data_IF_564018358459
#
_entry.id   IF_564018358459
#
_cell.length_a   1.000
_cell.length_b   1.000
_cell.length_c   1.000
_cell.angle_alpha   90.00
_cell.angle_beta   90.00
_cell.angle_gamma   90.00
#
_symmetry.space_group_name_H-M   'P 1'
#
loop_
_entity.id
_entity.type
_entity.pdbx_description
1 polymer ?
#
# COMPACT_ATOMS: atom_id res chain seq x y z
N UNK A 1 32.72 -15.87 35.66
CA UNK A 1 32.00 -15.98 34.54
C UNK A 1 31.63 -14.16 34.29
N UNK A 2 32.28 -13.09 33.72
CA UNK A 2 32.24 -11.76 33.45
C UNK A 2 32.12 -11.66 32.18
N UNK A 3 31.86 -12.76 31.09
CA UNK A 3 31.79 -12.81 29.90
C UNK A 3 30.10 -12.65 30.03
N UNK A 4 29.54 -13.18 30.69
CA UNK A 4 27.90 -13.14 30.10
C UNK A 4 27.52 -12.08 29.97
N UNK A 5 27.73 -10.83 30.54
CA UNK A 5 27.15 -9.66 30.92
C UNK A 5 26.86 -8.74 29.67
N UNK A 6 27.95 -9.01 28.80
CA UNK A 6 28.32 -8.53 27.69
C UNK A 6 27.22 -8.56 26.48
N UNK A 7 26.35 -9.66 26.72
CA UNK A 7 25.45 -10.05 25.67
C UNK A 7 23.93 -9.72 26.24
N UNK A 8 23.81 -9.04 27.24
CA UNK A 8 22.26 -8.77 27.49
C UNK A 8 21.98 -7.33 27.07
N UNK A 9 21.63 -7.83 25.39
CA UNK A 9 21.21 -6.55 23.90
C UNK A 9 19.93 -5.94 25.42
N UNK A 10 20.10 -4.61 26.06
CA UNK A 10 19.41 -3.83 26.61
C UNK A 10 18.30 -4.17 25.59
N UNK A 11 17.02 -5.28 26.26
CA UNK A 11 15.95 -4.84 25.72
C UNK A 11 15.39 -3.60 26.64
N UNK A 12 15.01 -2.66 25.28
CA UNK A 12 14.10 -1.76 25.33
C UNK A 12 12.68 -2.13 26.02
N UNK A 13 12.47 -2.15 27.64
CA UNK A 13 10.78 -2.19 27.40
C UNK A 13 10.23 -1.78 26.80
N UNK A 14 9.64 -2.60 25.67
CA UNK A 14 8.61 -1.83 25.17
C UNK A 14 7.54 -1.97 25.33
N UNK A 15 7.15 -0.49 25.47
CA UNK A 15 5.76 -0.03 26.04
C UNK A 15 4.96 -0.55 25.51
N UNK A 16 3.77 -1.41 25.81
CA UNK A 16 2.80 -1.52 25.23
C UNK A 16 1.55 -0.36 24.94
N UNK A 17 2.28 0.40 23.72
CA UNK A 17 1.12 0.74 23.38
C UNK A 17 -0.04 0.05 22.84
N UNK A 18 -1.48 0.07 23.63
CA UNK A 18 -2.09 -0.40 23.11
C UNK A 18 -3.01 0.34 23.06
N UNK A 19 -3.56 0.87 21.57
CA UNK A 19 -4.60 1.68 21.26
C UNK A 19 -6.03 0.54 21.81
N UNK A 20 -6.16 1.30 23.06
CA UNK A 20 -7.41 0.81 23.71
C UNK A 20 -8.75 0.96 22.93
N UNK A 21 -9.11 1.81 22.06
CA UNK A 21 -9.79 2.33 20.85
C UNK A 21 -9.64 1.44 19.81
N UNK A 22 -8.86 0.87 19.54
CA UNK A 22 -8.72 -0.44 18.52
C UNK A 22 -9.32 -1.42 18.81
N UNK A 23 -9.00 -1.37 20.21
CA UNK A 23 -9.68 -3.15 20.37
C UNK A 23 -11.11 -3.42 20.78
N UNK A 24 -11.92 -2.59 20.41
CA UNK A 24 -13.59 -2.53 20.08
C UNK A 24 -13.62 -3.43 18.96
N UNK A 25 -12.51 -3.56 18.03
CA UNK A 25 -13.30 -3.98 16.73
C UNK A 25 -12.89 -5.84 16.60
N UNK A 26 -12.25 -6.18 18.07
CA UNK A 26 -11.98 -7.73 17.72
C UNK A 26 -10.35 -7.68 17.18
N UNK A 27 -10.67 -9.33 16.23
CA UNK A 27 -9.22 -9.32 16.25
C UNK A 27 -9.11 -8.58 14.75
N UNK A 28 -9.99 -7.99 14.04
CA UNK A 28 -9.18 -6.62 12.77
C UNK A 28 -8.53 -5.91 13.68
N UNK A 29 -9.38 -5.18 14.88
CA UNK A 29 -8.44 -3.82 15.65
C UNK A 29 -6.96 -4.43 16.14
N UNK A 30 -7.05 -5.83 16.48
CA UNK A 30 -5.59 -6.85 16.90
C UNK A 30 -4.63 -6.40 16.00
N UNK A 31 -5.32 -6.71 14.40
CA UNK A 31 -3.83 -6.33 13.46
C UNK A 31 -3.75 -5.17 13.43
N UNK A 32 -4.85 -4.18 13.14
CA UNK A 32 -4.44 -3.14 12.75
C UNK A 32 -3.52 -2.17 13.95
N UNK A 33 -3.72 -2.47 15.04
CA UNK A 33 -2.61 -2.32 16.51
C UNK A 33 -1.27 -2.63 16.37
N UNK A 34 -1.18 -4.17 15.69
CA UNK A 34 0.12 -4.17 15.37
C UNK A 34 0.75 -3.93 14.37
N UNK A 35 -0.01 -3.43 13.30
CA UNK A 35 0.74 -3.00 11.75
C UNK A 35 0.71 -1.79 12.16
N UNK A 36 -0.05 -0.89 12.72
CA UNK A 36 0.46 0.57 13.27
C UNK A 36 2.01 0.34 14.60
N UNK A 37 1.84 -0.49 14.90
CA UNK A 37 3.09 -0.64 16.29
C UNK A 37 4.31 -0.83 15.18
N UNK A 38 4.12 -1.90 14.36
CA UNK A 38 5.62 -2.42 12.82
C UNK A 38 5.36 -1.07 12.11
N UNK A 39 4.87 0.36 11.37
CA UNK A 39 4.95 0.70 11.03
C UNK A 39 5.87 1.77 12.23
N UNK A 40 5.87 2.45 13.14
CA UNK A 40 6.43 3.28 14.04
C UNK A 40 8.04 2.18 14.95
N UNK A 41 7.96 1.31 14.78
CA UNK A 41 8.94 0.28 15.57
C UNK A 41 10.65 0.11 14.28
N UNK A 42 10.13 -0.66 13.43
CA UNK A 42 10.65 -1.12 12.06
C UNK A 42 11.26 -0.11 11.62
N UNK A 43 12.54 -0.19 11.74
CA UNK A 43 13.36 0.66 10.45
C UNK A 43 12.92 0.63 8.86
N UNK A 44 12.75 -0.84 8.54
CA UNK A 44 12.05 -0.90 7.24
C UNK A 44 10.83 -0.10 6.98
N UNK A 45 9.81 -0.08 7.80
CA UNK A 45 8.39 0.27 7.79
C UNK A 45 8.11 1.55 7.58
N UNK A 46 9.29 2.22 8.72
CA UNK A 46 9.59 3.84 8.73
C UNK A 46 9.96 4.45 7.60
N UNK A 47 10.88 3.58 6.97
CA UNK A 47 11.43 3.92 5.79
C UNK A 47 10.39 3.92 4.34
N UNK A 48 9.61 3.44 4.50
CA UNK A 48 8.08 3.38 3.55
C UNK A 48 7.39 4.18 3.86
N UNK A 49 7.11 4.47 4.95
CA UNK A 49 6.58 5.41 5.33
C UNK A 49 7.09 6.96 5.03
N UNK A 50 8.26 6.92 5.30
CA UNK A 50 8.78 8.39 4.90
C UNK A 50 8.96 8.67 3.41
N UNK A 51 9.35 7.20 2.40
CA UNK A 51 8.92 7.30 1.15
C UNK A 51 7.82 7.59 0.60
N UNK A 52 6.68 7.44 1.34
CA UNK A 52 5.80 7.85 0.78
C UNK A 52 5.03 9.04 1.33
N UNK A 53 5.92 9.99 2.26
CA UNK A 53 5.49 11.15 2.59
C UNK A 53 6.96 11.74 1.61
N UNK A 54 7.27 11.55 0.73
CA UNK A 54 8.40 12.05 -0.60
C UNK A 54 7.18 12.16 -2.05
N UNK A 55 6.34 10.69 -1.54
CA UNK A 55 5.53 10.56 -2.52
C UNK A 55 4.41 11.98 -3.24
N UNK A 56 3.99 12.44 -1.51
CA UNK A 56 3.30 13.40 -1.56
C UNK A 56 3.85 14.54 -2.49
N UNK A 57 4.90 14.83 -2.94
CA UNK A 57 5.82 16.14 -3.36
C UNK A 57 5.92 15.44 -4.90
N UNK A 58 5.43 14.53 -5.29
CA UNK A 58 5.35 14.69 -7.00
C UNK A 58 4.31 15.06 -7.47
N UNK A 59 3.78 15.53 -6.93
CA UNK A 59 2.78 16.61 -7.68
C UNK A 59 3.79 17.93 -8.25
N UNK A 60 4.25 18.34 -7.67
CA UNK A 60 5.60 19.80 -7.67
C UNK A 60 6.30 19.67 -8.97
N UNK A 61 6.54 17.73 -9.61
CA UNK A 61 7.44 17.82 -10.49
C UNK A 61 6.83 18.45 -11.83
N UNK A 62 5.33 18.57 -11.70
CA UNK A 62 4.47 19.38 -13.16
C UNK A 62 5.85 20.78 -13.02
N UNK A 63 5.98 21.55 -12.63
CA UNK A 63 7.15 22.85 -12.41
C UNK A 63 8.55 22.43 -13.03
N UNK A 64 9.00 21.51 -12.90
CA UNK A 64 10.33 20.67 -13.63
C UNK A 64 10.37 20.75 -15.31
N UNK A 65 9.28 20.73 -15.96
CA UNK A 65 9.61 20.06 -17.24
C UNK A 65 8.19 19.89 -17.74
N UNK A 66 8.10 20.65 -19.14
CA UNK A 66 6.93 20.90 -19.75
C UNK A 66 6.27 18.77 -20.55
N UNK A 67 7.19 18.19 -20.24
CA UNK A 67 6.89 16.69 -20.33
C UNK A 67 5.70 16.03 -18.75
N UNK A 68 6.06 16.73 -17.48
CA UNK A 68 5.41 17.04 -16.43
C UNK A 68 4.15 17.47 -16.65
N UNK A 69 3.67 18.46 -17.35
CA UNK A 69 2.49 19.14 -17.68
C UNK A 69 1.34 18.34 -18.31
N UNK A 70 1.81 17.42 -18.95
CA UNK A 70 1.05 16.45 -19.67
C UNK A 70 0.28 16.11 -18.95
N UNK A 71 -1.30 15.73 -20.00
CA UNK A 71 -2.56 15.10 -19.18
C UNK A 71 -2.12 14.21 -18.63
N UNK A 72 -1.56 13.03 -19.16
CA UNK A 72 -1.42 11.98 -19.02
C UNK A 72 -0.23 11.82 -17.51
N UNK A 73 0.73 12.52 -17.62
CA UNK A 73 1.94 12.55 -16.46
C UNK A 73 0.78 13.28 -14.81
N UNK A 74 -0.18 14.28 -15.40
CA UNK A 74 -1.01 14.96 -14.32
C UNK A 74 -1.58 13.56 -13.54
N UNK A 75 -2.54 12.54 -14.35
CA UNK A 75 -2.94 11.39 -13.92
C UNK A 75 -1.84 10.41 -13.14
N UNK A 76 -0.98 10.35 -13.77
CA UNK A 76 -0.09 9.45 -13.52
C UNK A 76 0.43 9.80 -11.77
N UNK A 77 0.55 11.72 -11.74
CA UNK A 77 1.85 12.12 -10.49
C UNK A 77 0.47 12.20 -9.31
N UNK A 78 -0.74 12.30 -10.12
CA UNK A 78 -2.28 12.51 -8.97
C UNK A 78 -2.08 10.60 -8.32
N UNK A 79 -1.87 9.24 -8.95
CA UNK A 79 -1.75 8.14 -8.39
C UNK A 79 -0.72 8.20 -7.55
N UNK A 80 0.52 8.47 -7.73
CA UNK A 80 1.91 8.45 -6.85
C UNK A 80 1.54 9.26 -5.36
N UNK A 81 0.93 10.59 -5.75
CA UNK A 81 1.14 11.36 -4.49
C UNK A 81 -0.33 10.68 -3.53
N UNK A 82 -1.10 10.19 -3.82
CA UNK A 82 -1.95 9.41 -3.17
C UNK A 82 -1.54 7.79 -2.91
N UNK A 83 -1.04 7.18 -3.90
CA UNK A 83 -0.86 6.00 -3.91
C UNK A 83 0.29 5.02 -3.61
N UNK A 84 1.48 6.40 -2.81
CA UNK A 84 3.05 6.23 -2.70
C UNK A 84 3.00 4.70 -1.62
N UNK A 85 2.56 5.17 -0.79
CA UNK A 85 2.16 3.91 0.56
C UNK A 85 1.44 2.92 -0.20
N UNK A 86 0.72 3.06 -0.98
CA UNK A 86 -0.26 1.75 -1.51
C UNK A 86 0.65 0.86 -1.85
N UNK A 87 1.27 1.50 -3.07
CA UNK A 87 2.10 0.67 -3.65
C UNK A 87 3.53 0.24 -3.04
N UNK A 88 4.12 1.06 -1.95
CA UNK A 88 5.09 0.37 -1.43
C UNK A 88 4.98 -0.78 -0.09
N UNK A 89 4.32 -0.44 0.51
CA UNK A 89 3.54 -1.58 1.38
C UNK A 89 1.86 -2.15 0.96
N UNK A 90 1.39 -2.19 -0.13
CA UNK A 90 0.70 -2.55 -0.36
C UNK A 90 0.95 -3.88 -1.40
N UNK A 91 1.87 -4.00 -1.93
CA UNK A 91 2.59 -4.98 -2.75
C UNK A 91 3.50 -6.24 -2.08
N UNK A 92 3.25 -5.83 -0.16
CA UNK A 92 4.22 -6.79 0.02
C UNK A 92 3.83 -7.17 1.58
N UNK A 93 2.14 -7.26 1.48
CA UNK A 93 0.99 -7.32 2.74
C UNK A 93 1.64 -8.55 3.44
N UNK A 94 1.92 -9.87 2.69
CA UNK A 94 2.23 -10.64 3.77
C UNK A 94 3.82 -10.68 4.10
N UNK A 95 4.75 -9.95 3.64
CA UNK A 95 6.14 -10.18 3.70
C UNK A 95 6.02 -9.22 4.94
N UNK A 96 5.64 -8.09 5.25
CA UNK A 96 5.79 -7.34 6.35
C UNK A 96 5.79 -8.31 7.90
N UNK A 97 4.65 -9.24 8.14
CA UNK A 97 4.05 -10.44 8.66
C UNK A 97 5.39 -12.01 8.89
N UNK A 98 6.30 -12.17 7.70
CA UNK A 98 7.13 -12.95 7.49
C UNK A 98 7.42 -13.70 8.76
N UNK A 99 8.10 -12.96 9.66
CA UNK A 99 8.20 -13.88 10.90
C UNK A 99 7.35 -14.96 11.46
N UNK A 100 6.50 -14.30 11.60
CA UNK A 100 4.99 -14.53 12.59
C UNK A 100 3.85 -15.36 11.49
N UNK A 101 4.06 -15.23 9.93
CA UNK A 101 3.42 -15.70 9.11
C UNK A 101 3.09 -17.39 9.62
N UNK A 102 4.13 -18.67 9.80
CA UNK A 102 3.91 -19.52 10.08
C UNK A 102 2.80 -19.83 11.18
N UNK A 103 3.04 -18.92 12.42
CA UNK A 103 2.89 -19.01 13.58
C UNK A 103 0.67 -18.57 13.17
N UNK A 104 0.40 -17.25 12.63
CA UNK A 104 -0.62 -17.05 12.18
C UNK A 104 -1.56 -18.15 10.88
N UNK A 105 -0.60 -18.71 10.21
CA UNK A 105 -1.32 -19.64 9.76
C UNK A 105 -1.65 -21.27 10.41
N UNK A 106 -1.46 -21.65 11.63
CA UNK A 106 -1.46 -22.17 12.10
C UNK A 106 -3.45 -21.76 13.01
N UNK A 107 -3.04 -20.79 13.37
CA UNK A 107 -5.02 -20.38 14.09
C UNK A 107 -5.98 -20.49 13.10
N UNK A 108 -6.71 -20.37 13.70
CA UNK A 108 -8.03 -20.45 12.88
C UNK A 108 -8.66 -18.76 12.66
N UNK A 109 -7.75 -17.76 12.59
CA UNK A 109 -8.13 -16.70 11.73
C UNK A 109 -8.87 -16.69 10.51
N UNK A 110 -9.55 -15.96 9.94
CA UNK A 110 -10.01 -16.20 8.73
C UNK A 110 -9.29 -15.14 7.84
N UNK A 111 -8.58 -15.27 6.92
CA UNK A 111 -8.09 -14.75 5.90
C UNK A 111 -8.13 -13.58 5.46
N UNK A 112 -10.05 -13.67 5.39
CA UNK A 112 -10.55 -12.66 5.33
C UNK A 112 -10.62 -11.18 5.89
N UNK A 113 -10.33 -11.56 7.22
CA UNK A 113 -9.91 -9.92 8.54
C UNK A 113 -8.71 -10.10 8.43
N UNK A 114 -7.70 -10.65 8.29
CA UNK A 114 -6.40 -10.16 8.28
C UNK A 114 -5.87 -9.34 6.89
N UNK A 115 -6.95 -9.63 5.50
CA UNK A 115 -6.60 -8.73 4.37
C UNK A 115 -7.79 -7.86 4.91
N UNK A 116 -8.78 -7.42 5.25
CA UNK A 116 -9.82 -6.28 5.94
C UNK A 116 -8.78 -5.60 6.28
N UNK A 117 -7.89 -5.65 7.65
CA UNK A 117 -7.12 -5.12 8.33
C UNK A 117 -5.98 -4.53 7.36
N UNK A 118 -4.90 -5.50 7.03
CA UNK A 118 -4.27 -4.72 5.81
C UNK A 118 -4.38 -3.60 4.81
N UNK A 119 -6.00 -3.58 4.41
CA UNK A 119 -6.50 -2.81 3.51
C UNK A 119 -6.85 -1.58 4.21
N UNK A 120 -7.08 -1.77 5.55
CA UNK A 120 -7.88 -0.43 6.29
C UNK A 120 -6.90 0.85 6.30
N UNK A 121 -5.54 0.02 6.47
CA UNK A 121 -4.34 0.72 7.18
C UNK A 121 -4.14 1.46 6.10
N UNK A 122 -4.43 0.61 4.64
CA UNK A 122 -3.90 1.65 3.33
C UNK A 122 -4.68 2.14 2.96
N UNK A 123 -6.08 1.88 3.37
CA UNK A 123 -7.00 3.04 2.88
C UNK A 123 -7.16 4.13 3.99
N UNK A 124 -6.81 3.83 5.49
CA UNK A 124 -6.55 5.09 6.05
C UNK A 124 -5.51 5.92 5.31
N UNK A 125 -4.66 5.65 5.17
CA UNK A 125 -2.90 6.62 4.68
C UNK A 125 -2.89 7.15 2.97
N UNK A 126 -3.90 6.00 1.95
CA UNK A 126 -4.18 6.77 1.15
C UNK A 126 -5.31 8.03 1.59
N UNK A 127 -6.13 8.05 2.23
CA UNK A 127 -6.90 9.21 2.79
C UNK A 127 -6.64 10.24 3.35
N UNK A 128 -5.48 10.14 4.54
CA UNK A 128 -4.99 11.07 4.79
C UNK A 128 -4.10 11.78 3.82
N UNK A 129 -3.38 10.96 2.85
CA UNK A 129 -2.62 12.02 1.50
C UNK A 129 -3.81 12.67 0.48
N UNK A 130 -5.05 12.32 0.38
CA UNK A 130 -5.57 12.90 -0.06
C UNK A 130 -6.03 14.35 0.52
N UNK A 131 -6.13 14.19 1.79
CA UNK A 131 -6.29 15.34 2.34
C UNK A 131 -5.13 16.19 2.71
N UNK A 132 -4.15 15.79 2.64
CA UNK A 132 -2.78 16.50 2.43
C UNK A 132 -2.68 16.93 0.98
N UNK A 133 -3.13 16.17 0.32
CA UNK A 133 -3.34 17.00 -1.55
C UNK A 133 -4.37 17.86 -1.50
N UNK A 134 -5.19 18.13 -0.79
CA UNK A 134 -5.69 19.24 -0.79
C UNK A 134 -4.67 20.88 -1.09
N UNK A 135 -3.61 20.41 -0.64
CA UNK A 135 -2.50 21.64 -0.78
C UNK A 135 -2.48 22.18 -2.39
N UNK A 136 -2.91 20.90 -3.63
CA UNK A 136 -2.11 21.16 -4.27
C UNK A 136 -3.93 22.21 -5.24
N UNK A 137 -4.82 22.53 -4.58
CA UNK A 137 -5.63 23.11 -5.16
C UNK A 137 -4.96 24.76 -5.57
N UNK A 138 -4.21 25.50 -4.55
CA UNK A 138 -3.48 26.57 -4.57
C UNK A 138 -2.29 26.29 -5.59
N UNK A 139 -2.19 25.40 -6.21
CA UNK A 139 -1.03 25.32 -7.01
C UNK A 139 -1.70 25.10 -8.80
N UNK A 140 -2.53 23.90 -8.81
CA UNK A 140 -3.51 23.70 -10.39
C UNK A 140 -4.64 23.21 -9.85
N UNK A 141 -5.72 23.92 -9.93
CA UNK A 141 -6.95 22.95 -9.92
C UNK A 141 -7.37 22.29 -11.06
N UNK A 142 -6.60 21.77 -12.28
CA UNK A 142 -6.44 20.86 -13.03
C UNK A 142 -5.76 19.23 -11.97
N UNK A 143 -4.53 19.88 -11.59
CA UNK A 143 -3.97 18.93 -11.00
C UNK A 143 -4.85 18.32 -9.56
N UNK A 144 -5.22 19.06 -9.36
CA UNK A 144 -5.91 19.10 -7.76
C UNK A 144 -7.15 17.74 -8.87
N UNK A 145 -7.60 17.98 -8.98
CA UNK A 145 -8.99 17.61 -9.61
C UNK A 145 -8.45 15.84 -10.28
N UNK A 146 -7.56 15.63 -10.82
CA UNK A 146 -6.73 14.96 -10.84
C UNK A 146 -6.38 13.69 -10.12
N UNK A 147 -5.40 14.87 -8.73
CA UNK A 147 -5.37 13.64 -7.55
C UNK A 147 -6.23 13.61 -7.30
N UNK A 148 -7.78 13.86 -6.79
CA UNK A 148 -8.56 13.52 -6.38
C UNK A 148 -9.09 12.19 -7.01
N UNK A 149 -9.54 11.94 -8.40
CA UNK A 149 -10.11 11.13 -9.05
C UNK A 149 -9.00 9.87 -8.81
N UNK A 150 -7.55 10.27 -8.89
CA UNK A 150 -6.67 9.19 -8.99
C UNK A 150 -6.23 8.52 -7.31
N UNK A 151 -6.79 9.28 -6.17
CA UNK A 151 -6.99 8.78 -4.62
C UNK A 151 -8.57 7.99 -4.31
N UNK A 152 -9.31 8.41 -5.75
CA UNK A 152 -10.69 6.99 -5.46
C UNK A 152 -10.12 6.27 -6.24
N UNK A 153 -9.87 6.24 -7.24
CA UNK A 153 -9.07 4.97 -7.62
C UNK A 153 -7.92 4.01 -7.15
N UNK A 154 -7.78 5.05 -6.49
CA UNK A 154 -6.32 3.91 -5.23
C UNK A 154 -7.52 3.35 -3.74
N UNK A 155 -8.21 4.09 -3.15
CA UNK A 155 -9.25 3.41 -2.52
C UNK A 155 -9.79 2.86 -3.03
N UNK A 156 -10.31 2.68 -4.69
CA UNK A 156 -11.45 1.67 -4.78
C UNK A 156 -10.05 0.17 -5.25
N UNK A 157 -9.91 0.70 -6.60
CA UNK A 157 -9.12 -0.29 -7.61
C UNK A 157 -7.93 -1.03 -7.13
N UNK A 158 -7.05 -0.13 -6.97
CA UNK A 158 -5.64 -0.36 -6.98
C UNK A 158 -5.36 -0.76 -5.49
N UNK A 159 -5.95 -0.38 -3.98
CA UNK A 159 -5.91 -1.39 -2.77
C UNK A 159 -6.09 -2.46 -3.13
N UNK A 160 -7.16 -2.84 -3.73
CA UNK A 160 -7.11 -4.75 -4.29
C UNK A 160 -6.44 -4.85 -5.12
N UNK A 161 -5.57 -4.06 -6.31
CA UNK A 161 -5.00 -5.38 -7.05
C UNK A 161 -3.38 -5.25 -6.19
N UNK A 162 -2.85 -4.11 -5.27
CA UNK A 162 -1.60 -4.37 -4.69
C UNK A 162 -1.63 -5.52 -3.98
N UNK A 163 -2.98 -5.68 -3.05
CA UNK A 163 -3.31 -7.17 -2.14
C UNK A 163 -2.98 -7.57 -2.91
N UNK A 164 -4.06 -8.21 -4.31
CA UNK A 164 -3.45 -9.34 -5.07
C UNK A 164 -2.09 -9.60 -5.45
N UNK A 165 -1.39 -8.10 -5.83
CA UNK A 165 0.04 -8.50 -5.92
C UNK A 165 1.00 -9.60 -5.02
N UNK A 166 0.28 -8.68 -3.28
CA UNK A 166 0.91 -9.16 -2.61
C UNK A 166 0.80 -10.75 -2.05
N UNK A 167 -0.39 -11.05 -2.41
CA UNK A 167 -0.21 -12.70 -3.18
C UNK A 167 0.55 -13.71 -3.46
N UNK A 168 1.25 -12.77 -4.96
CA UNK A 168 2.21 -13.28 -5.34
C UNK A 168 3.75 -13.19 -4.50
N UNK A 169 4.00 -12.48 -3.83
CA UNK A 169 5.34 -11.64 -3.28
C UNK A 169 5.47 -12.69 -2.07
N UNK A 170 7.12 -12.99 -2.56
CA UNK A 170 7.56 -14.61 -1.48
C UNK A 170 8.65 -14.40 -1.03
N UNK A 171 9.03 -12.89 -0.89
CA UNK A 171 10.12 -12.34 -0.65
C UNK A 171 9.99 -11.20 0.76
N UNK A 172 10.73 -12.17 1.89
CA UNK A 172 10.65 -11.83 3.36
C UNK A 172 11.20 -10.38 3.44
N UNK A 173 11.07 -9.45 4.30
CA UNK A 173 11.47 -8.48 4.57
C UNK A 173 12.46 -8.43 5.82
N UNK A 174 13.90 -8.06 6.44
CA UNK A 174 14.64 -7.84 7.43
C UNK A 174 13.36 -6.44 7.88
N UNK A 175 12.54 -6.46 8.69
CA UNK A 175 12.47 -5.47 9.42
C UNK A 175 13.36 -4.67 10.25
N UNK A 176 14.61 -4.80 10.81
CA UNK A 176 15.70 -3.71 10.86
C UNK A 176 16.64 -3.96 10.14
N UNK A 177 16.68 -4.38 9.03
CA UNK A 177 17.25 -3.52 7.88
C UNK A 177 16.52 -2.13 7.59
N UNK A 178 17.17 -1.12 7.16
CA UNK A 178 16.83 0.23 6.22
C UNK A 178 16.24 -0.85 4.83
N UNK A 179 14.95 -0.04 4.60
CA UNK A 179 14.56 -0.40 3.30
C UNK A 179 15.78 -0.77 2.33
N UNK A 180 16.12 -2.13 1.56
CA UNK A 180 17.02 -1.61 0.47
C UNK A 180 16.34 -0.88 -0.55
N UNK A 181 17.02 0.52 -0.68
CA UNK A 181 16.70 1.48 -1.94
C UNK A 181 16.21 0.57 -3.23
N UNK A 182 15.61 1.07 -3.85
CA UNK A 182 14.74 0.49 -5.39
C UNK A 182 15.39 -0.38 -6.67
N UNK A 183 16.92 0.14 -6.19
CA UNK A 183 18.00 -0.47 -6.57
C UNK A 183 18.76 -1.95 -6.03
N UNK A 184 18.86 -2.24 -4.44
CA UNK A 184 19.52 -3.09 -4.11
C UNK A 184 18.93 -4.98 -4.20
N UNK A 185 18.27 -5.26 -4.55
CA UNK A 185 18.20 -6.33 -4.50
C UNK A 185 17.20 -6.78 -5.88
N UNK A 186 17.63 -6.93 -7.05
CA UNK A 186 17.26 -7.62 -9.11
C UNK A 186 16.06 -8.62 -8.78
N UNK A 187 15.21 -8.85 -7.32
CA UNK A 187 14.22 -10.00 -7.52
C UNK A 187 13.00 -9.54 -7.12
N UNK A 188 12.23 -8.16 -7.86
CA UNK A 188 10.83 -8.25 -7.91
C UNK A 188 10.48 -9.38 -8.93
N UNK A 189 8.86 -9.80 -7.86
CA UNK A 189 8.68 -10.90 -8.45
C UNK A 189 7.67 -9.62 -9.55
N UNK A 190 8.41 -11.24 -10.80
CA UNK A 190 8.01 -10.92 -12.46
C UNK A 190 6.09 -10.58 -12.57
N UNK A 191 5.28 -11.39 -11.60
CA UNK A 191 4.02 -11.68 -11.69
C UNK A 191 3.35 -10.41 -10.83
N UNK A 192 4.24 -10.06 -9.92
CA UNK A 192 4.14 -8.41 -9.04
C UNK A 192 4.10 -7.50 -9.66
N UNK A 193 5.30 -7.41 -10.93
CA UNK A 193 5.56 -6.25 -11.50
C UNK A 193 4.40 -6.36 -12.89
N UNK A 194 3.65 -7.65 -13.53
CA UNK A 194 2.92 -7.57 -14.84
C UNK A 194 1.29 -6.68 -13.51
N UNK A 195 1.18 -7.11 -12.06
CA UNK A 195 0.04 -6.33 -11.90
C UNK A 195 0.14 -5.26 -11.48
N UNK A 196 1.21 -4.46 -11.41
CA UNK A 196 1.75 -3.20 -11.59
C UNK A 196 1.40 -2.55 -12.57
N UNK A 197 1.24 -3.02 -13.92
CA UNK A 197 1.13 -2.31 -15.21
C UNK A 197 -0.52 -2.17 -15.11
N UNK A 198 -1.30 -2.68 -14.92
CA UNK A 198 -2.78 -2.35 -15.08
C UNK A 198 -3.08 -1.49 -13.99
N UNK A 199 -1.93 -1.63 -12.66
CA UNK A 199 -2.39 -0.46 -11.92
C UNK A 199 -2.19 1.15 -12.23
N UNK A 200 -1.56 1.51 -13.21
CA UNK A 200 -0.90 3.07 -13.51
C UNK A 200 -1.54 2.82 -15.07
N UNK A 201 -1.62 1.53 -15.79
CA UNK A 201 -1.89 2.34 -17.30
C UNK A 201 -3.48 2.01 -17.42
N UNK A 202 -4.53 1.36 -16.63
CA UNK A 202 -5.87 1.50 -16.55
C UNK A 202 -6.20 2.84 -16.32
N UNK A 203 -6.05 3.62 -14.90
CA UNK A 203 -6.21 4.57 -15.17
C UNK A 203 -6.05 5.73 -15.94
N UNK A 204 -4.61 5.80 -16.34
CA UNK A 204 -4.16 6.59 -17.10
C UNK A 204 -4.81 6.30 -18.80
N UNK A 205 -4.87 5.80 -19.26
CA UNK A 205 -5.64 5.07 -20.41
C UNK A 205 -7.42 5.87 -20.57
N UNK A 206 -7.59 5.90 -19.43
CA UNK A 206 -9.46 5.88 -19.11
C UNK A 206 -9.48 7.24 -19.18
N UNK A 207 -8.22 7.72 -18.20
CA UNK A 207 -8.16 9.25 -18.08
C UNK A 207 -7.71 10.23 -19.29
N UNK A 208 -6.57 9.60 -20.64
CA UNK A 208 -6.56 10.01 -21.51
C UNK A 208 -7.49 10.07 -22.59
N UNK A 209 -8.34 8.88 -22.36
CA UNK A 209 -9.59 8.48 -23.62
C UNK A 209 -10.26 9.81 -23.57
N UNK A 210 -11.17 9.46 -22.26
CA UNK A 210 -12.07 10.44 -21.83
C UNK A 210 -12.21 12.05 -22.28
N UNK A 211 -10.73 12.10 -21.80
CA UNK A 211 -10.20 13.72 -21.88
C UNK A 211 -10.03 14.26 -22.77
N UNK A 212 -9.59 13.50 -24.56
CA UNK A 212 -9.86 13.29 -25.45
C UNK A 212 -11.18 13.75 -26.30
N UNK A 213 -12.37 13.07 -26.27
CA UNK A 213 -13.34 12.74 -26.24
C UNK A 213 -14.58 13.99 -25.53
N UNK A 214 -14.26 13.98 -24.00
CA UNK A 214 -15.47 14.70 -23.53
C UNK A 214 -14.82 15.96 -22.30
N UNK A 215 -13.33 15.99 -22.45
CA UNK A 215 -13.01 16.98 -21.49
C UNK A 215 -12.36 16.63 -20.03
N UNK A 216 -11.75 17.31 -19.80
CA UNK A 216 -10.63 16.80 -17.93
C UNK A 216 -11.98 16.48 -16.95
N UNK A 217 -13.05 17.37 -17.44
CA UNK A 217 -13.95 16.85 -16.02
C UNK A 217 -14.73 15.74 -15.90
N UNK A 218 -14.79 15.23 -17.49
CA UNK A 218 -15.53 13.95 -17.55
C UNK A 218 -14.55 12.94 -17.17
N UNK A 219 -13.34 12.67 -17.67
CA UNK A 219 -12.46 11.61 -17.57
C UNK A 219 -12.38 11.78 -16.29
N UNK A 220 -12.30 13.23 -15.32
CA UNK A 220 -11.84 13.03 -13.66
C UNK A 220 -12.93 11.78 -13.43
N UNK A 221 -14.30 12.56 -13.54
CA UNK A 221 -16.01 11.51 -13.41
C UNK A 221 -15.79 10.16 -13.69
N UNK A 222 -15.44 9.70 -14.90
CA UNK A 222 -15.42 8.76 -15.14
C UNK A 222 -14.55 7.95 -14.19
N UNK A 223 -13.08 8.41 -14.17
CA UNK A 223 -12.09 7.99 -13.29
C UNK A 223 -12.27 7.33 -11.66
N UNK A 224 -12.80 8.76 -11.12
CA UNK A 224 -13.57 8.61 -9.92
C UNK A 224 -14.61 7.46 -9.60
N UNK A 225 -15.84 7.45 -10.48
CA UNK A 225 -17.18 6.48 -10.53
C UNK A 225 -15.89 5.41 -10.60
N UNK A 226 -15.46 4.58 -11.12
CA UNK A 226 -14.70 3.66 -11.03
C UNK A 226 -14.08 3.33 -10.12
N UNK A 227 -13.02 4.27 -9.41
CA UNK A 227 -12.95 3.74 -7.68
C UNK A 227 -14.04 3.53 -7.12
N UNK A 228 -14.81 4.67 -6.92
CA UNK A 228 -16.23 4.22 -5.90
C UNK A 228 -17.15 2.59 -6.57
N UNK A 229 -16.93 2.39 -7.86
CA UNK A 229 -17.56 1.19 -8.24
C UNK A 229 -16.51 0.01 -7.47
N UNK A 230 -15.59 -0.20 -7.73
CA UNK A 230 -14.67 -0.45 -6.75
C UNK A 230 -14.22 -0.61 -5.63
N UNK A 231 -15.02 -0.13 -5.26
CA UNK A 231 -14.59 0.49 -3.32
C UNK A 231 -15.88 -0.68 -3.05
N UNK A 232 -17.71 -0.27 -3.98
CA UNK A 232 -18.56 -0.70 -3.44
C UNK A 232 -18.48 -2.43 -3.60
N UNK A 233 -17.34 -2.89 -4.62
CA UNK A 233 -17.33 -4.13 -4.69
C UNK A 233 -16.73 -5.25 -3.85
N UNK A 234 -16.00 -4.30 -2.62
CA UNK A 234 -14.87 -5.03 -2.12
C UNK A 234 -14.60 -5.99 -1.41
N UNK A 235 -16.45 -6.20 -0.86
CA UNK A 235 -17.05 -7.83 -0.32
C UNK A 235 -16.95 -9.00 -1.37
N UNK A 236 -16.91 -8.83 -2.66
CA UNK A 236 -16.47 -10.33 -3.20
C UNK A 236 -15.31 -10.03 -3.81
N UNK A 237 -14.12 -9.12 -4.34
CA UNK A 237 -12.85 -9.16 -4.46
C UNK A 237 -12.07 -9.64 -3.36
N UNK A 238 -12.66 -9.33 -1.98
CA UNK A 238 -11.84 -9.67 -1.03
C UNK A 238 -11.57 -11.26 -0.79
N UNK A 239 -13.40 -11.76 -1.11
CA UNK A 239 -13.48 -13.35 -0.99
C UNK A 239 -12.62 -14.13 -2.21
N UNK A 240 -12.44 -13.55 -3.48
CA UNK A 240 -11.25 -14.10 -4.34
C UNK A 240 -10.33 -13.83 -3.67
N UNK A 241 -9.80 -12.64 -3.64
CA UNK A 241 -8.10 -12.73 -3.03
C UNK A 241 -8.11 -13.75 -2.14
N UNK A 242 -8.94 -13.67 -0.59
CA UNK A 242 -8.87 -14.24 0.48
C UNK A 242 -8.71 -16.27 -0.10
N UNK A 243 -9.39 -16.49 -0.93
CA UNK A 243 -8.90 -17.98 -1.55
C UNK A 243 -7.70 -17.99 -2.68
N UNK A 244 -7.18 -17.26 -3.80
CA UNK A 244 -5.95 -17.04 -3.65
C UNK A 244 -4.88 -16.90 -2.68
N UNK A 245 -5.05 -15.99 -1.71
CA UNK A 245 -3.74 -16.43 -0.35
C UNK A 245 -4.08 -18.06 0.11
N UNK A 246 -4.92 -18.81 0.31
CA UNK A 246 -5.13 -19.74 0.87
C UNK A 246 -4.59 -20.58 0.09
N UNK A 247 -5.08 -20.72 -1.55
CA UNK A 247 -4.18 -21.64 -2.58
C UNK A 247 -2.96 -21.89 -2.30
N UNK A 248 -2.32 -20.17 -2.17
CA UNK A 248 -0.53 -19.99 -2.64
C UNK A 248 0.08 -20.37 -0.99
N UNK A 249 -0.61 -20.12 -0.05
CA UNK A 249 -0.43 -20.51 1.60
C UNK A 249 1.07 -21.48 1.46
N UNK A 250 1.67 -22.36 1.42
CA UNK A 250 2.48 -23.58 1.39
C UNK A 250 3.30 -23.08 0.28
N UNK A 251 3.34 -22.43 -0.41
CA UNK A 251 3.98 -21.87 -1.25
C UNK A 251 5.04 -20.46 -0.58
N UNK A 252 4.37 -19.88 0.39
CA UNK A 252 4.91 -18.89 0.69
C UNK A 252 5.09 -19.00 2.19
N UNK A 253 4.59 -20.19 2.58
CA UNK A 253 5.27 -20.61 4.10
C UNK A 253 6.89 -21.53 3.62
N UNK A 254 7.04 -21.99 2.74
CA UNK A 254 7.97 -22.71 2.35
C UNK A 254 9.36 -21.40 2.39
N UNK A 255 8.80 -20.93 1.57
CA UNK A 255 9.70 -19.31 0.67
C UNK A 255 10.08 -18.19 2.08
N UNK A 256 8.79 -18.01 3.41
CA UNK A 256 9.66 -17.43 4.54
C UNK A 256 10.50 -18.16 5.63
N UNK A 257 10.23 -19.72 5.48
CA UNK A 257 11.24 -20.39 6.03
C UNK A 257 12.80 -20.46 5.93
N UNK A 258 13.66 -20.34 4.52
CA UNK A 258 14.83 -20.24 4.23
C UNK A 258 15.54 -19.04 4.68
N UNK A 259 14.65 -18.22 5.63
CA UNK A 259 15.92 -16.98 6.20
C UNK A 259 16.28 -17.68 7.32
#
# INVERSE_FOLDING_TARGET
NYLDRGLEMEKEVGRTENIAFLNRFGVLGTFINNDIRLLRRCKAAKSTLSAAAMFLLYGLLMYTSEIYNTDAMRMFMGLFVTGGFLFMFGQRVPAWDSSYYPLMMTQNVPYNEYLKAKWSLVVIVVFASMILAVFYVFISWELYVAIFAAGLYNLGVNSYLTLLAGAYNRQSIDLNARAKSLGGSNNMNMKALLIMIPQLLVPMAVYGIVKYLAGIYAAVAVVGVLGILGFLLRDRIFRYIATLYQTRKYGTLEAFKKI
#
